data_IF_746442305624
#
_entry.id   IF_746442305624
#
_cell.length_a   1.000
_cell.length_b   1.000
_cell.length_c   1.000
_cell.angle_alpha   90.00
_cell.angle_beta   90.00
_cell.angle_gamma   90.00
#
_symmetry.space_group_name_H-M   'P 1'
#
loop_
_entity.id
_entity.type
_entity.pdbx_description
1 polymer ?
#
# COMPACT_ATOMS: atom_id res chain seq x y z
N UNK A 1 1.98 -3.40 8.04
CA UNK A 1 1.48 -2.42 8.81
C UNK A 1 0.62 -1.86 8.49
N UNK A 2 -0.58 -0.71 8.93
CA UNK A 2 -1.42 -0.55 8.47
C UNK A 2 -1.58 1.42 8.78
N UNK A 3 -1.83 2.27 7.72
CA UNK A 3 -1.50 3.79 7.87
C UNK A 3 -2.83 4.32 8.00
N UNK A 4 -2.98 5.41 7.99
CA UNK A 4 -4.12 6.15 7.86
C UNK A 4 -4.29 7.85 7.82
N UNK A 5 -4.54 8.25 6.37
CA UNK A 5 -4.34 9.75 6.84
C UNK A 5 -6.00 10.99 6.65
N UNK A 6 -6.22 11.70 6.43
CA UNK A 6 -7.20 12.64 6.53
C UNK A 6 -7.23 13.47 5.32
N UNK A 7 -7.71 13.43 4.18
CA UNK A 7 -8.33 14.59 2.73
C UNK A 7 -8.93 15.69 3.59
N UNK A 8 -9.46 16.13 4.70
CA UNK A 8 -10.62 16.75 4.59
C UNK A 8 -11.96 16.37 3.94
N UNK A 9 -12.05 15.35 3.82
CA UNK A 9 -13.53 14.91 3.17
C UNK A 9 -13.90 13.25 4.03
N UNK A 10 -12.78 12.57 3.72
CA UNK A 10 -12.75 10.80 4.00
C UNK A 10 -11.15 11.08 4.69
N UNK A 11 -11.63 8.99 5.41
CA UNK A 11 -10.04 8.50 5.93
C UNK A 11 -9.46 8.02 4.51
N UNK A 12 -8.28 7.60 4.40
CA UNK A 12 -8.07 6.88 3.57
C UNK A 12 -6.98 6.20 4.38
N UNK A 13 -7.00 4.63 4.73
CA UNK A 13 -6.62 3.79 4.57
C UNK A 13 -5.80 2.84 3.88
N UNK A 14 -4.13 2.50 4.13
CA UNK A 14 -3.34 1.99 3.58
C UNK A 14 -2.81 0.56 4.51
N UNK A 15 -3.03 0.00 4.26
CA UNK A 15 -2.05 -1.36 4.58
C UNK A 15 -1.20 -2.61 3.59
N UNK A 16 -0.77 -3.38 3.98
CA UNK A 16 0.14 -4.42 3.80
C UNK A 16 -0.34 -6.03 4.49
N UNK A 17 -0.76 -6.44 3.85
CA UNK A 17 -1.05 -7.86 4.08
C UNK A 17 -0.80 -9.29 2.59
N UNK A 18 -0.70 -10.08 3.29
CA UNK A 18 -0.99 -11.22 2.32
C UNK A 18 -2.35 -11.59 2.49
N UNK A 19 -2.52 -11.84 0.79
CA UNK A 19 -4.02 -12.35 0.75
C UNK A 19 -3.95 -13.79 0.87
N UNK A 20 -5.11 -14.56 0.88
CA UNK A 20 -5.34 -15.82 0.96
C UNK A 20 -5.30 -16.69 -0.50
N UNK A 21 -3.74 -17.68 -0.81
CA UNK A 21 -3.02 -18.26 -1.20
C UNK A 21 -1.80 -17.35 -2.40
N UNK A 22 -1.72 -16.45 -1.47
CA UNK A 22 -0.48 -15.37 -2.22
C UNK A 22 0.54 -15.75 -1.15
N UNK A 23 1.88 -15.74 -1.72
CA UNK A 23 3.18 -16.06 -1.25
C UNK A 23 3.83 -14.30 -0.75
N UNK A 24 3.20 -13.56 -1.33
CA UNK A 24 4.28 -12.23 -1.12
C UNK A 24 2.70 -11.16 -0.10
N UNK A 25 3.74 -10.52 0.35
CA UNK A 25 2.97 -9.02 0.98
C UNK A 25 2.72 -8.14 -0.40
N UNK A 26 1.18 -7.51 -0.29
CA UNK A 26 1.18 -6.44 -1.26
C UNK A 26 0.64 -5.21 -0.55
N UNK A 27 0.05 -4.10 -1.56
CA UNK A 27 -0.33 -2.96 -0.56
C UNK A 27 -1.83 -3.04 -1.23
N UNK A 28 -2.65 -2.95 -0.21
CA UNK A 28 -3.99 -2.27 0.07
C UNK A 28 -4.83 -1.10 0.20
N UNK A 29 -5.44 -0.56 -0.26
CA UNK A 29 -6.08 0.91 -0.03
C UNK A 29 -7.99 0.52 0.05
N UNK A 30 -8.43 1.43 0.52
CA UNK A 30 -9.68 1.73 1.52
C UNK A 30 -10.22 3.00 1.64
N UNK A 31 -11.09 3.31 1.30
CA UNK A 31 -11.98 4.94 1.33
C UNK A 31 -12.59 4.93 2.42
N UNK A 32 -12.60 5.31 3.76
CA UNK A 32 -13.27 5.27 4.32
C UNK A 32 -14.23 6.68 5.11
N UNK A 33 -15.28 6.84 5.29
CA UNK A 33 -16.18 7.88 6.14
C UNK A 33 -15.36 8.46 7.19
N UNK A 34 -15.52 9.74 7.85
CA UNK A 34 -15.40 10.38 8.88
C UNK A 34 -15.35 9.47 10.55
N UNK A 35 -16.72 8.30 10.28
CA UNK A 35 -16.42 7.37 11.30
C UNK A 35 -16.16 6.34 11.22
N UNK A 36 -15.43 5.89 10.22
CA UNK A 36 -14.60 4.39 9.59
C UNK A 36 -15.34 3.52 9.10
N UNK A 37 -16.18 4.08 8.35
CA UNK A 37 -16.99 3.50 7.26
C UNK A 37 -16.63 2.96 6.16
N UNK A 38 -16.74 2.06 5.41
CA UNK A 38 -16.29 1.87 4.03
C UNK A 38 -17.42 2.76 2.90
N UNK A 39 -16.27 3.46 2.61
CA UNK A 39 -16.88 4.57 1.00
C UNK A 39 -16.52 3.95 -0.03
N UNK A 40 -15.46 2.97 -0.69
CA UNK A 40 -14.98 2.33 -1.25
C UNK A 40 -14.94 0.63 -1.29
N UNK A 41 -15.03 -0.42 -2.24
CA UNK A 41 -14.17 -1.55 -1.97
C UNK A 41 -12.90 -1.38 -1.81
N UNK A 42 -11.84 -2.46 -1.05
CA UNK A 42 -10.91 -2.36 -1.16
C UNK A 42 -10.18 -2.81 -2.35
N UNK A 43 -9.08 -2.26 -2.43
CA UNK A 43 -8.12 -2.04 -3.32
C UNK A 43 -7.15 -2.59 -3.55
N UNK A 44 -6.06 -3.60 -3.77
CA UNK A 44 -4.35 -3.91 -4.24
C UNK A 44 -4.30 -3.02 -5.14
N UNK A 45 -3.30 -2.12 -4.49
CA UNK A 45 -2.26 -1.07 -5.30
C UNK A 45 -1.09 -1.38 -6.64
N UNK A 46 -0.40 -2.81 -5.80
CA UNK A 46 0.45 -2.77 -6.32
C UNK A 46 0.69 -3.90 -7.28
N UNK A 47 1.36 -4.20 -8.30
CA UNK A 47 1.03 -5.08 -9.39
C UNK A 47 2.67 -6.21 -9.25
N UNK A 48 3.90 -6.07 -8.90
CA UNK A 48 4.91 -6.47 -9.11
C UNK A 48 4.69 -8.11 -8.36
N UNK A 49 5.83 -8.67 -8.46
CA UNK A 49 6.07 -10.00 -7.87
C UNK A 49 7.21 -9.65 -6.46
N UNK A 50 7.23 -8.74 -5.89
CA UNK A 50 8.12 -8.56 -4.87
C UNK A 50 6.72 -8.03 -3.62
N UNK A 51 7.83 -8.02 -2.12
CA UNK A 51 7.06 -7.81 -1.16
C UNK A 51 6.66 -7.12 -1.08
N UNK A 52 5.66 -6.04 -1.05
CA UNK A 52 5.89 -4.66 -0.95
C UNK A 52 5.25 -4.50 0.73
N UNK A 53 5.86 -3.37 1.58
CA UNK A 53 5.81 -3.15 2.90
C UNK A 53 5.65 -2.21 3.06
N UNK A 54 4.98 -1.94 4.65
CA UNK A 54 5.38 -0.49 5.42
C UNK A 54 4.97 0.91 4.04
N UNK A 55 3.11 0.86 3.77
CA UNK A 55 3.19 1.79 3.21
C UNK A 55 3.20 3.04 4.37
N UNK A 56 3.12 3.93 3.26
CA UNK A 56 3.07 5.31 3.92
C UNK A 56 1.87 5.89 3.28
N UNK A 57 0.88 6.76 3.84
CA UNK A 57 -0.15 7.73 3.23
C UNK A 57 -0.24 9.03 3.62
N UNK A 58 -0.87 9.87 2.69
CA UNK A 58 -0.88 11.77 2.62
C UNK A 58 -1.61 11.91 1.99
N UNK A 59 -2.18 13.14 2.63
CA UNK A 59 -3.54 14.01 1.71
C UNK A 59 -2.13 14.50 0.78
N UNK A 60 -3.10 14.79 -0.64
CA UNK A 60 -2.49 15.24 -1.96
C UNK A 60 -3.83 15.70 -2.53
N UNK A 61 -3.91 17.32 -2.92
CA UNK A 61 -5.13 17.77 -3.25
C UNK A 61 -6.58 16.89 -2.64
N UNK A 62 -7.42 17.11 -3.09
CA UNK A 62 -8.71 16.15 -2.67
C UNK A 62 -8.60 14.58 -2.66
N UNK A 63 -7.62 14.06 -2.81
CA UNK A 63 -6.54 12.41 -2.95
C UNK A 63 -5.97 12.33 -2.01
N UNK A 64 -4.98 11.23 -2.01
CA UNK A 64 -4.21 10.61 -1.17
C UNK A 64 -2.66 10.39 -2.32
N UNK A 65 -1.54 10.68 -1.82
CA UNK A 65 -0.71 9.96 -2.27
C UNK A 65 -0.26 8.83 -1.22
N UNK A 66 0.10 7.76 -2.07
CA UNK A 66 0.71 6.48 -1.07
C UNK A 66 2.34 6.06 -1.59
N UNK A 67 2.99 5.43 -0.71
CA UNK A 67 4.38 5.04 -1.30
C UNK A 67 4.73 4.03 -0.36
N UNK A 68 5.26 2.54 -0.54
CA UNK A 68 5.71 1.14 0.29
C UNK A 68 7.05 1.23 -0.26
N UNK A 69 7.78 0.18 0.34
CA UNK A 69 9.09 -0.30 0.10
C UNK A 69 8.33 -1.83 -0.83
N UNK A 70 9.31 -2.10 -1.61
CA UNK A 70 9.69 -3.52 -1.97
C UNK A 70 10.77 -4.22 -2.24
N UNK A 71 10.43 -5.78 -1.97
CA UNK A 71 11.72 -6.35 -1.30
C UNK A 71 11.53 -7.40 -2.62
N UNK A 72 12.24 -7.61 -3.18
CA UNK A 72 12.04 -8.95 -4.44
C UNK A 72 12.32 -10.24 -4.07
N UNK A 73 10.75 -11.02 -4.55
CA UNK A 73 11.19 -12.67 -4.07
C UNK A 73 12.24 -13.08 -4.28
N UNK A 74 13.00 -12.94 -5.28
CA UNK A 74 14.90 -13.06 -5.25
C UNK A 74 15.53 -13.08 -4.32
N UNK A 75 15.06 -12.29 -3.74
CA UNK A 75 15.74 -11.96 -2.16
C UNK A 75 15.99 -13.04 -1.19
N UNK A 76 14.41 -13.42 -1.01
CA UNK A 76 14.64 -14.95 -0.06
C UNK A 76 15.47 -16.17 -0.77
N UNK A 77 16.24 -16.05 -2.05
CA UNK A 77 17.19 -17.27 -1.95
C UNK A 77 18.19 -17.20 -2.73
N UNK A 78 18.80 -15.52 -3.00
CA UNK A 78 20.14 -15.47 -3.36
C UNK A 78 20.61 -14.06 -3.55
N UNK A 79 22.03 -13.64 -2.66
CA UNK A 79 22.45 -12.46 -2.63
C UNK A 79 22.06 -11.22 -2.14
N UNK A 80 21.99 -11.23 -0.90
CA UNK A 80 21.39 -9.14 -0.33
C UNK A 80 22.08 -8.09 -0.95
N UNK A 81 22.19 -8.27 -2.04
CA UNK A 81 22.91 -6.96 -3.51
C UNK A 81 21.78 -6.80 -3.81
N UNK A 82 20.62 -7.62 -4.33
CA UNK A 82 19.78 -7.49 -4.52
C UNK A 82 18.34 -6.62 -4.09
N UNK A 83 18.23 -6.25 -3.41
CA UNK A 83 17.21 -5.56 -2.60
C UNK A 83 17.15 -3.90 -2.78
N UNK A 84 16.14 -3.70 -4.02
CA UNK A 84 16.24 -2.22 -4.98
C UNK A 84 14.52 -1.61 -3.44
N UNK A 85 15.15 -1.15 -3.05
CA UNK A 85 13.82 -0.03 -2.28
C UNK A 85 13.05 0.97 -3.56
N UNK A 86 12.23 0.59 -3.87
CA UNK A 86 11.65 1.37 -5.08
C UNK A 86 10.19 2.16 -4.67
N UNK A 87 10.27 3.42 -4.66
CA UNK A 87 9.33 4.35 -4.54
C UNK A 87 8.01 4.00 -5.70
N UNK A 88 7.13 3.52 -5.29
CA UNK A 88 5.97 3.45 -6.28
C UNK A 88 4.72 4.73 -5.46
N UNK A 89 5.06 5.48 -6.48
CA UNK A 89 4.09 6.94 -6.07
C UNK A 89 2.28 6.60 -6.85
N UNK A 90 1.62 6.32 -6.26
CA UNK A 90 0.12 5.88 -6.59
C UNK A 90 -0.99 7.31 -6.18
N UNK A 91 -1.29 7.63 -6.95
CA UNK A 91 -2.44 9.01 -6.98
C UNK A 91 -3.69 7.93 -6.83
N UNK A 92 -4.36 7.91 -6.15
CA UNK A 92 -5.35 7.25 -5.76
C UNK A 92 -6.88 8.62 -5.77
N UNK A 93 -7.83 8.45 -5.98
CA UNK A 93 -9.12 9.23 -6.04
C UNK A 93 -10.36 8.39 -5.54
#
# INVERSE_FOLDING_TARGET
GAYISWNGDSLGLAWSDVDDGEKQHNIYFQRLDATGKPLSEIRRLNKSQADSLIPSIARYQSGFVLGWNEVSVAAHNIDARQSRSEIAVVRVH
#
